data_IF_986727099288
#
_entry.id   IF_986727099288
#
_cell.length_a   1.000
_cell.length_b   1.000
_cell.length_c   1.000
_cell.angle_alpha   90.00
_cell.angle_beta   90.00
_cell.angle_gamma   90.00
#
_symmetry.space_group_name_H-M   'P 1'
#
loop_
_entity.id
_entity.type
_entity.pdbx_description
1 polymer ?
#
# COMPACT_ATOMS: atom_id res chain seq x y z
N UNK A 1 9.91 -15.58 -10.42
CA UNK A 1 9.63 -14.91 -11.61
C UNK A 1 10.45 -14.03 -11.33
N UNK A 2 10.72 -12.94 -11.80
CA UNK A 2 11.55 -11.57 -11.03
C UNK A 2 11.10 -11.11 -12.32
N UNK A 3 9.78 -10.14 -12.28
CA UNK A 3 8.99 -9.26 -12.98
C UNK A 3 9.36 -7.95 -12.23
N UNK A 4 10.25 -7.65 -13.06
CA UNK A 4 11.19 -5.97 -12.76
C UNK A 4 9.49 -5.24 -13.04
N UNK A 5 9.31 -4.34 -11.85
CA UNK A 5 8.24 -3.21 -11.15
C UNK A 5 8.49 -1.95 -12.87
N UNK A 6 7.07 -2.43 -13.91
CA UNK A 6 7.54 -1.70 -14.91
C UNK A 6 7.16 -0.33 -14.44
N UNK A 7 6.77 0.36 -13.64
CA UNK A 7 6.24 1.78 -13.08
C UNK A 7 6.77 1.71 -11.23
N UNK A 8 7.93 2.22 -11.32
CA UNK A 8 8.50 2.21 -9.72
C UNK A 8 7.62 2.87 -9.03
N UNK A 9 7.25 3.02 -8.38
CA UNK A 9 6.47 4.36 -7.43
C UNK A 9 7.31 5.49 -7.00
N UNK A 10 7.13 6.44 -7.18
CA UNK A 10 7.70 8.04 -7.07
C UNK A 10 8.11 7.76 -6.02
N UNK A 11 8.93 8.40 -5.43
CA UNK A 11 9.93 8.75 -3.82
C UNK A 11 8.79 9.72 -3.56
N UNK A 12 8.25 9.29 -2.11
CA UNK A 12 7.06 9.96 -1.54
C UNK A 12 8.39 11.25 -0.14
N UNK A 13 7.60 12.45 -0.46
CA UNK A 13 8.06 12.83 0.42
C UNK A 13 7.26 13.52 1.80
N UNK A 14 8.46 13.71 2.52
CA UNK A 14 8.50 13.52 3.91
C UNK A 14 6.61 13.43 4.67
N UNK A 15 6.33 15.10 4.22
CA UNK A 15 4.68 15.20 4.29
C UNK A 15 3.99 13.86 3.59
N UNK A 16 3.85 13.71 2.51
CA UNK A 16 3.19 12.70 1.79
C UNK A 16 3.56 11.50 2.65
N UNK A 17 4.35 10.81 3.51
CA UNK A 17 4.71 9.62 4.09
C UNK A 17 4.00 9.77 5.71
N UNK A 18 4.47 11.08 6.53
CA UNK A 18 3.87 11.35 7.42
C UNK A 18 2.14 11.46 7.37
N UNK A 19 1.84 11.97 6.28
CA UNK A 19 0.49 11.80 6.17
C UNK A 19 -0.42 10.49 5.99
N UNK A 20 0.13 9.68 5.04
CA UNK A 20 -0.05 8.06 4.53
C UNK A 20 -0.11 7.21 6.43
N UNK A 21 0.96 7.52 7.07
CA UNK A 21 1.24 6.82 8.37
C UNK A 21 0.01 7.25 9.17
N UNK A 22 -0.39 8.44 9.17
CA UNK A 22 -1.63 8.87 9.85
C UNK A 22 -2.69 8.64 9.25
N UNK A 23 -3.02 8.28 7.98
CA UNK A 23 -3.96 7.74 7.41
C UNK A 23 -4.21 6.09 8.30
N UNK A 24 -2.60 5.10 7.74
CA UNK A 24 -2.66 4.04 8.33
C UNK A 24 -2.84 3.36 9.14
N UNK A 25 -3.25 4.28 10.38
CA UNK A 25 -3.55 4.16 11.68
C UNK A 25 -4.92 5.21 11.91
N UNK A 26 -5.49 5.70 11.31
CA UNK A 26 -6.55 6.35 11.39
C UNK A 26 -8.20 5.34 11.49
N UNK A 27 -8.63 5.47 12.81
CA UNK A 27 -10.12 4.46 12.65
C UNK A 27 -11.39 5.13 12.37
N UNK A 28 -11.07 6.55 11.81
CA UNK A 28 -12.27 7.57 11.05
C UNK A 28 -12.24 7.44 9.83
N UNK A 29 -11.35 6.46 9.18
CA UNK A 29 -11.34 6.21 7.66
C UNK A 29 -11.92 4.72 7.56
N UNK A 30 -12.30 5.06 5.94
CA UNK A 30 -12.70 3.31 5.69
C UNK A 30 -11.68 2.72 5.19
N UNK A 31 -11.89 1.03 5.72
CA UNK A 31 -10.61 0.16 5.82
C UNK A 31 -10.09 -0.36 4.60
N UNK A 32 -11.09 0.15 3.46
CA UNK A 32 -10.34 0.09 1.97
C UNK A 32 -9.24 1.08 1.74
N UNK A 33 -9.51 2.47 2.36
CA UNK A 33 -8.61 3.47 2.43
C UNK A 33 -7.20 3.04 3.42
N UNK A 34 -7.29 2.73 4.54
CA UNK A 34 -6.46 2.09 5.62
C UNK A 34 -5.59 0.92 4.55
N UNK A 35 -6.00 -0.04 4.26
CA UNK A 35 -5.44 -1.12 3.43
C UNK A 35 -4.76 -0.61 2.21
N UNK A 36 -5.47 0.29 1.65
CA UNK A 36 -4.85 0.67 0.16
C UNK A 36 -3.56 1.80 0.63
N UNK A 37 -3.08 2.71 1.84
CA UNK A 37 -1.97 3.23 2.75
C UNK A 37 -1.72 2.07 2.74
N UNK A 38 -1.80 1.35 3.72
CA UNK A 38 0.09 0.73 4.43
C UNK A 38 0.59 -0.10 3.09
N UNK A 39 -0.30 -0.86 1.90
CA UNK A 39 0.12 -0.86 0.67
C UNK A 39 1.17 -0.11 -0.04
N UNK A 40 0.71 0.92 0.02
CA UNK A 40 1.50 2.13 -0.58
C UNK A 40 2.71 2.57 0.43
N UNK A 41 2.86 2.58 1.40
CA UNK A 41 4.13 2.31 2.58
C UNK A 41 4.89 1.30 2.56
N UNK A 42 4.54 0.16 2.23
CA UNK A 42 5.12 -0.91 2.05
C UNK A 42 5.61 -0.98 0.48
N UNK A 43 5.45 -0.37 -0.23
CA UNK A 43 5.77 -0.37 -1.28
C UNK A 43 6.77 0.74 -1.51
N UNK A 44 6.85 1.76 -0.61
CA UNK A 44 7.72 3.28 -0.51
C UNK A 44 8.69 2.23 0.13
N UNK A 45 8.76 1.34 1.05
CA UNK A 45 9.69 0.40 1.99
C UNK A 45 10.24 -0.39 0.49
N UNK A 46 10.28 -0.44 -0.91
CA UNK A 46 10.80 -1.36 -1.43
C UNK A 46 10.10 -2.59 -1.74
N UNK A 47 9.21 -3.09 -1.01
CA UNK A 47 8.74 -3.92 -1.68
C UNK A 47 7.73 -4.06 -2.56
N UNK A 48 7.67 -5.55 -3.58
CA UNK A 48 7.05 -5.66 -5.25
C UNK A 48 5.16 -5.57 -4.40
N UNK A 49 4.22 -5.04 -5.24
CA UNK A 49 3.47 -5.24 -5.15
C UNK A 49 2.39 -5.85 -4.38
N UNK A 50 3.30 -7.64 -5.06
CA UNK A 50 2.35 -8.89 -4.79
C UNK A 50 3.27 -8.85 -3.00
N UNK A 51 4.46 -8.34 -2.62
CA UNK A 51 4.34 -8.50 -1.05
C UNK A 51 3.91 -7.72 -0.19
N UNK A 52 3.89 -5.95 -0.85
CA UNK A 52 3.21 -5.46 -0.42
C UNK A 52 0.95 -5.94 0.17
N UNK A 53 0.96 -6.02 -1.06
CA UNK A 53 -0.12 -6.87 -0.63
C UNK A 53 -0.57 -7.63 0.41
N UNK A 54 0.03 -9.07 0.13
CA UNK A 54 0.16 -10.30 0.91
C UNK A 54 0.71 -9.62 2.41
N UNK A 55 1.43 -8.80 2.96
CA UNK A 55 1.59 -8.28 3.84
C UNK A 55 0.41 -7.37 4.77
N UNK A 56 -0.46 -6.73 4.06
CA UNK A 56 -1.77 -6.42 4.14
C UNK A 56 -2.88 -7.49 4.88
N UNK A 57 -2.60 -8.98 4.01
CA UNK A 57 -3.68 -9.65 4.35
C UNK A 57 -4.16 -9.74 3.08
N UNK A 58 -4.29 -9.01 1.83
CA UNK A 58 -5.02 -9.42 0.78
C UNK A 58 -4.31 -10.47 -0.23
N UNK A 59 -5.10 -11.43 -0.47
CA UNK A 59 -4.65 -12.67 -1.15
C UNK A 59 -5.19 -12.37 -2.61
N UNK A 60 -4.52 -13.26 -3.45
CA UNK A 60 -5.51 -13.17 -4.62
C UNK A 60 -6.87 -13.97 -5.04
N UNK A 61 -7.44 -13.02 -5.68
CA UNK A 61 -9.10 -13.29 -5.65
C UNK A 61 -9.60 -12.90 -4.21
N UNK A 62 -9.32 -11.65 -3.78
CA UNK A 62 -9.95 -10.78 -3.18
C UNK A 62 -10.85 -9.58 -3.46
N UNK A 63 -12.20 -9.60 -2.63
CA UNK A 63 -12.95 -8.72 -3.74
C UNK A 63 -12.47 -7.20 -4.25
N UNK A 64 -12.49 -6.77 -5.48
CA UNK A 64 -12.09 -5.45 -5.73
C UNK A 64 -13.65 -5.02 -5.56
N UNK A 65 -13.98 -4.34 -4.11
CA UNK A 65 -15.58 -4.45 -4.13
C UNK A 65 -15.34 -3.34 -5.21
N UNK A 66 -16.89 -3.06 -5.42
CA UNK A 66 -18.01 -2.22 -7.00
C UNK A 66 -17.67 -1.15 -6.15
#
# INVERSE_FOLDING_TARGET
MTRQQKHPLRELTAEEQQYLEKVSRSQSESVSRVVRTKILLLVAEGNNYTEAAHGVGRRCGDAVGK
#
